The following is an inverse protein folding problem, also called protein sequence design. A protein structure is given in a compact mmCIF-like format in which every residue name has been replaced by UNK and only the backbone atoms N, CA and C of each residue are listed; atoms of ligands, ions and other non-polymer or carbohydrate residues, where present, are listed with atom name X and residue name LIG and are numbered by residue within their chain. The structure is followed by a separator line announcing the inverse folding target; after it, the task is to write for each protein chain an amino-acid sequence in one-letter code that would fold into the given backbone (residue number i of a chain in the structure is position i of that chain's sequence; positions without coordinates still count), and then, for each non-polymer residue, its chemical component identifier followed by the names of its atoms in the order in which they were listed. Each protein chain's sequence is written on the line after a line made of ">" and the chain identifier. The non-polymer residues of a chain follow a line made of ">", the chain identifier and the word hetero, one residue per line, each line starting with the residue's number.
data_IF_454806646951
#
_entry.id   IF_454806646951
#
_cell.length_a   1.000
_cell.length_b   1.000
_cell.length_c   1.000
_cell.angle_alpha   90.00
_cell.angle_beta   90.00
_cell.angle_gamma   90.00
#
_symmetry.space_group_name_H-M   'P 1'
#
loop_
_entity.id
_entity.type
_entity.pdbx_description
1 polymer ?
#
# COMPACT_ATOMS: atom_id res chain seq x y z
N UNK A 1 6.93 -9.17 -8.40
CA UNK A 1 6.33 -8.09 -9.08
C UNK A 1 6.41 -7.17 -7.55
N UNK A 2 6.64 -5.91 -7.91
CA UNK A 2 6.86 -4.95 -7.04
C UNK A 2 4.88 -3.96 -7.41
N UNK A 3 4.58 -3.83 -6.88
CA UNK A 3 2.75 -3.92 -6.36
C UNK A 3 2.81 -2.39 -5.52
N UNK A 4 2.05 -1.31 -6.10
CA UNK A 4 1.66 -0.40 -5.49
C UNK A 4 0.36 -0.17 -5.50
N UNK A 5 -0.56 -0.12 -4.43
CA UNK A 5 -2.02 0.11 -4.05
C UNK A 5 -2.67 1.30 -3.57
N UNK A 6 -3.41 2.16 -3.96
CA UNK A 6 -3.36 3.54 -3.44
C UNK A 6 -4.66 3.13 -3.04
N UNK A 7 -5.49 3.21 -1.83
CA UNK A 7 -6.36 3.13 -1.25
C UNK A 7 -6.38 1.87 -0.09
N UNK A 8 -6.29 2.14 1.01
CA UNK A 8 -6.39 1.19 2.30
C UNK A 8 -7.93 0.56 2.65
N UNK A 9 -8.42 1.18 1.85
CA UNK A 9 -9.93 0.30 1.92
C UNK A 9 -10.19 -0.98 2.13
N UNK A 10 -11.60 -1.37 2.42
CA UNK A 10 -12.08 -3.05 2.19
C UNK A 10 -11.18 -4.02 0.66
N UNK A 11 -11.21 -3.21 -0.12
CA UNK A 11 -10.99 -3.82 -1.35
C UNK A 11 -9.35 -3.69 -1.68
N UNK A 12 -8.94 -2.37 -1.55
CA UNK A 12 -7.54 -2.85 -1.09
C UNK A 12 -6.72 -3.23 -0.18
N UNK A 13 -7.31 -3.44 0.50
CA UNK A 13 -6.53 -4.31 2.19
C UNK A 13 -6.60 -5.81 1.60
N UNK A 14 -7.95 -6.65 1.15
CA UNK A 14 -8.15 -7.69 0.50
C UNK A 14 -7.21 -8.25 -0.68
N UNK A 15 -7.15 -7.17 -1.60
CA UNK A 15 -6.31 -7.19 -2.63
C UNK A 15 -4.49 -7.26 -1.61
N UNK A 16 -4.24 -6.30 -1.49
CA UNK A 16 -3.01 -6.29 -0.80
C UNK A 16 -2.72 -7.82 -0.21
N UNK A 17 -3.30 -8.08 0.80
CA UNK A 17 -3.47 -9.28 1.65
C UNK A 17 -3.13 -10.46 0.13
N UNK A 18 -4.16 -10.71 -0.71
CA UNK A 18 -3.86 -11.72 -1.58
C UNK A 18 -2.55 -11.76 -1.99
N UNK A 19 -2.60 -10.63 -2.73
CA UNK A 19 -0.74 -10.96 -3.56
C UNK A 19 0.42 -11.02 -2.64
N UNK A 20 0.41 -9.87 -1.59
CA UNK A 20 1.55 -10.91 -0.19
C UNK A 20 1.58 -12.31 -0.34
N UNK A 21 0.40 -12.71 0.03
CA UNK A 21 -0.07 -14.92 0.18
C UNK A 21 0.26 -15.25 -0.78
N UNK A 22 1.12 -14.40 -2.08
CA UNK A 22 0.75 -15.27 -3.57
C UNK A 22 2.24 -15.31 -3.98
N UNK A 23 3.19 -14.27 -2.84
CA UNK A 23 4.79 -13.68 -2.20
C UNK A 23 5.05 -12.45 -3.30
N UNK A 24 3.97 -11.57 -4.03
CA UNK A 24 4.49 -10.46 -4.17
C UNK A 24 4.99 -9.29 -3.46
N UNK A 25 5.72 -8.35 -3.51
CA UNK A 25 6.04 -7.22 -2.96
C UNK A 25 5.32 -6.12 -3.29
N UNK A 26 4.16 -5.63 -1.93
CA UNK A 26 3.48 -5.14 -2.12
C UNK A 26 3.00 -3.68 -0.83
N UNK A 27 3.44 -2.39 -1.76
CA UNK A 27 3.11 -1.24 -1.05
C UNK A 27 1.84 -0.48 -1.02
N UNK A 28 1.33 -0.59 -0.03
CA UNK A 28 -0.45 0.44 0.30
C UNK A 28 -0.38 1.81 0.44
N UNK A 29 -0.60 2.64 -0.62
CA UNK A 29 -0.77 4.26 -0.25
C UNK A 29 -2.31 3.96 0.35
N UNK A 30 -2.15 4.60 1.79
CA UNK A 30 -3.17 5.04 2.33
C UNK A 30 -3.48 6.74 2.92
N UNK A 31 -4.09 7.42 3.14
CA UNK A 31 -4.40 8.82 3.72
C UNK A 31 -5.20 9.13 5.19
N UNK A 32 -6.02 8.09 5.21
CA UNK A 32 -6.78 7.47 6.90
C UNK A 32 -5.74 7.09 7.60
N UNK A 33 -5.16 7.45 8.98
CA UNK A 33 -4.00 7.01 9.62
C UNK A 33 -4.97 5.73 10.50
N UNK A 34 -5.77 5.78 10.50
CA UNK A 34 -6.64 4.71 11.56
C UNK A 34 -6.45 3.03 10.73
N UNK A 35 -6.49 3.59 9.19
CA UNK A 35 -6.34 2.60 8.35
C UNK A 35 -4.99 2.21 7.93
N UNK A 36 -4.11 2.85 8.06
CA UNK A 36 -3.10 2.66 8.00
C UNK A 36 -2.40 1.83 9.50
N UNK A 37 -2.40 2.13 10.57
CA UNK A 37 -2.40 1.91 11.64
C UNK A 37 -2.81 -0.03 11.34
N UNK A 38 -4.23 -0.16 11.04
CA UNK A 38 -5.30 -1.40 10.95
C UNK A 38 -4.48 -2.41 9.96
N UNK A 39 -3.69 -1.59 8.85
CA UNK A 39 -2.95 -2.12 7.94
C UNK A 39 -1.92 -2.89 8.14
N UNK A 40 -1.01 -2.05 9.24
CA UNK A 40 0.32 -1.98 10.06
C UNK A 40 0.12 -3.48 10.80
N UNK A 41 -0.86 -3.04 11.19
CA UNK A 41 -1.13 -4.61 12.69
C UNK A 41 -1.25 -6.02 11.90
N UNK A 42 -2.10 -5.73 10.89
CA UNK A 42 -2.59 -6.89 9.86
C UNK A 42 -2.04 -7.51 8.96
N UNK A 43 -1.33 -6.32 8.35
CA UNK A 43 -0.30 -7.10 7.22
C UNK A 43 0.92 -6.60 7.15
N UNK A 44 1.39 -6.22 8.45
CA UNK A 44 3.22 -5.85 8.60
C UNK A 44 3.60 -4.31 8.25
N UNK A 45 4.24 -4.11 8.16
CA UNK A 45 4.61 -2.53 7.68
C UNK A 45 4.40 -2.57 6.04
N UNK A 46 3.44 -2.60 5.22
CA UNK A 46 3.25 -2.30 4.02
C UNK A 46 2.33 -1.06 3.55
N UNK A 47 2.62 -0.62 4.32
CA UNK A 47 1.48 0.85 4.29
C UNK A 47 2.43 1.68 4.10
N UNK A 48 2.26 2.67 3.36
CA UNK A 48 2.65 4.20 3.75
C UNK A 48 1.22 5.34 3.70
N UNK A 49 1.61 6.08 4.59
CA UNK A 49 0.78 7.39 4.83
C UNK A 49 1.26 8.35 3.88
N UNK A 50 -0.23 8.54 3.22
CA UNK A 50 0.20 10.08 2.60
C UNK A 50 -1.50 10.11 0.96
N UNK A 51 -0.90 10.62 0.31
CA UNK A 51 -2.44 11.36 -0.65
C UNK A 51 -1.68 10.32 -2.09
N UNK A 52 -2.33 9.47 -2.80
CA UNK A 52 -1.60 8.85 -4.15
C UNK A 52 -1.94 9.84 -5.27
N UNK A 53 -2.72 11.19 -5.19
CA UNK A 53 -2.68 11.47 -5.92
C UNK A 53 -1.28 13.07 -6.31
N UNK A 54 -0.65 12.72 -5.01
CA UNK A 54 0.78 13.40 -5.30
C UNK A 54 2.25 12.80 -5.41
N UNK A 55 2.76 13.38 -6.18
CA UNK A 55 3.66 13.14 -6.56
C UNK A 55 4.57 13.23 -6.03
N UNK A 56 5.04 13.84 -4.74
CA UNK A 56 6.06 13.29 -3.96
C UNK A 56 6.01 12.06 -2.70
N UNK A 57 4.63 11.71 -2.78
CA UNK A 57 4.00 10.21 -2.71
C UNK A 57 4.06 9.14 -3.28
N UNK A 58 3.66 9.31 -4.40
CA UNK A 58 4.57 8.11 -5.64
C UNK A 58 5.67 8.05 -5.63
N UNK A 59 6.50 9.00 -5.65
CA UNK A 59 7.96 8.85 -5.91
C UNK A 59 8.98 8.53 -4.38
N UNK A 60 8.19 8.04 -2.86
CA UNK A 60 8.53 7.98 -1.77
C UNK A 60 7.99 6.48 -1.65
N UNK A 61 6.90 6.04 -2.28
CA UNK A 61 6.02 4.83 -2.30
C UNK A 61 7.21 4.17 -3.57
N UNK A 62 8.27 4.75 -4.26
CA UNK A 62 8.85 4.20 -4.93
C UNK A 62 8.07 3.61 -6.57
N UNK A 63 7.20 4.57 -7.04
CA UNK A 63 6.24 4.03 -8.29
C UNK A 63 7.12 4.09 -9.48
N UNK A 64 8.97 4.46 -9.63
CA UNK A 64 9.62 4.63 -10.58
C UNK A 64 9.89 2.62 -10.72
N UNK A 65 9.70 2.10 -9.98
CA UNK A 65 10.25 0.53 -9.66
C UNK A 65 8.64 -0.39 -9.84
N UNK A 66 7.72 0.15 -9.67
CA UNK A 66 6.54 -0.85 -9.49
C UNK A 66 6.13 -1.55 -11.10
N UNK A 67 5.66 -2.55 -11.37
CA UNK A 67 5.38 -3.32 -12.03
C UNK A 67 3.64 -2.93 -12.69
#
# INVERSE_FOLDING_TARGET
>A
MYIIIVGGGKVGYYLARTLINEGHEVLVIELDPRKCERIADELGTVVLRGDGCEASTLAEAGASRAD
#
